data_IF_433794771990
#
_entry.id   IF_433794771990
#
_cell.length_a   1.000
_cell.length_b   1.000
_cell.length_c   1.000
_cell.angle_alpha   90.00
_cell.angle_beta   90.00
_cell.angle_gamma   90.00
#
_symmetry.space_group_name_H-M   'P 1'
#
loop_
_entity.id
_entity.type
_entity.pdbx_description
1 polymer ?
#
# COMPACT_ATOMS: atom_id res chain seq x y z
N UNK A 1 -0.07 2.59 29.08
CA UNK A 1 -0.08 0.76 29.36
C UNK A 1 -1.74 0.70 28.34
N UNK A 2 -1.77 0.59 27.18
CA UNK A 2 -3.05 0.37 26.41
C UNK A 2 -3.68 -0.98 26.68
N UNK A 3 -4.99 -1.04 27.25
CA UNK A 3 -5.43 -2.44 27.72
C UNK A 3 -5.80 -3.25 26.74
N UNK A 4 -5.62 -4.55 26.92
CA UNK A 4 -5.77 -5.54 25.80
C UNK A 4 -6.97 -4.92 25.29
N UNK A 5 -8.24 -4.75 26.15
CA UNK A 5 -9.44 -4.51 25.12
C UNK A 5 -9.31 -3.51 24.22
N UNK A 6 -8.93 -2.06 24.41
CA UNK A 6 -8.54 -1.67 23.18
C UNK A 6 -7.71 -1.61 22.32
N UNK A 7 -6.89 -2.38 22.07
CA UNK A 7 -6.48 -3.35 21.15
C UNK A 7 -7.02 -3.98 20.73
N UNK A 8 -7.68 -4.87 20.80
CA UNK A 8 -8.88 -6.04 20.21
C UNK A 8 -10.10 -5.65 19.22
N UNK A 9 -10.45 -3.90 20.00
CA UNK A 9 -10.89 -3.37 19.56
C UNK A 9 -10.97 -2.91 18.49
N UNK A 10 -9.54 -1.74 18.51
CA UNK A 10 -8.97 -1.37 17.55
C UNK A 10 -8.53 -2.03 16.34
N UNK A 11 -8.40 -3.34 16.30
CA UNK A 11 -8.07 -4.74 15.65
C UNK A 11 -9.49 -4.64 14.76
N UNK A 12 -10.26 -5.41 15.78
CA UNK A 12 -11.66 -5.46 14.82
C UNK A 12 -11.90 -4.84 14.29
N UNK A 13 -12.40 -3.10 14.38
CA UNK A 13 -12.41 -2.10 13.29
C UNK A 13 -11.44 -2.30 11.90
N UNK A 14 -10.13 -2.41 11.90
CA UNK A 14 -9.53 -2.25 10.89
C UNK A 14 -9.51 -3.74 10.10
N UNK A 15 -9.32 -4.85 10.85
CA UNK A 15 -9.20 -6.19 10.61
C UNK A 15 -9.22 -6.22 9.23
N UNK A 16 -8.59 -7.00 8.21
CA UNK A 16 -8.67 -7.63 7.36
C UNK A 16 -9.69 -9.15 7.19
N UNK A 17 -9.91 -9.61 8.41
CA UNK A 17 -10.59 -10.88 8.57
C UNK A 17 -11.84 -10.62 7.83
N UNK A 18 -12.27 -9.56 7.54
CA UNK A 18 -13.81 -9.46 6.88
C UNK A 18 -13.45 -9.37 5.24
N UNK A 19 -12.77 -9.47 4.85
CA UNK A 19 -12.69 -9.29 3.36
C UNK A 19 -13.53 -9.90 2.44
N UNK A 20 -14.24 -10.82 2.81
CA UNK A 20 -15.59 -10.80 1.78
C UNK A 20 -16.29 -10.14 1.76
N UNK A 21 -16.69 -9.15 3.08
CA UNK A 21 -17.74 -8.56 2.98
C UNK A 21 -17.32 -6.96 2.34
N UNK A 22 -15.87 -6.83 2.79
CA UNK A 22 -14.83 -5.56 1.93
C UNK A 22 -15.25 -5.73 0.55
N UNK A 23 -14.78 -6.71 0.32
CA UNK A 23 -14.97 -7.18 -0.83
C UNK A 23 -15.70 -6.79 -1.85
N UNK A 24 -17.40 -6.94 -1.37
CA UNK A 24 -18.29 -7.06 -1.85
C UNK A 24 -18.65 -5.41 -2.41
N UNK A 25 -18.09 -4.58 -0.84
CA UNK A 25 -18.42 -3.16 -0.84
C UNK A 25 -17.48 -2.25 -1.92
N UNK A 26 -16.00 -2.76 -1.84
CA UNK A 26 -15.04 -2.41 -2.74
C UNK A 26 -15.57 -2.76 -4.08
N UNK A 27 -16.06 -4.02 -4.85
CA UNK A 27 -16.36 -4.27 -6.18
C UNK A 27 -18.08 -3.10 -6.05
N UNK A 28 -18.54 -2.92 -5.40
CA UNK A 28 -19.60 -2.09 -5.33
C UNK A 28 -19.32 -0.55 -5.96
N UNK A 29 -18.11 0.18 -5.71
CA UNK A 29 -17.36 1.22 -5.44
C UNK A 29 -16.83 1.08 -6.87
N UNK A 30 -16.40 0.31 -6.92
CA UNK A 30 -15.39 0.59 -8.39
C UNK A 30 -16.51 0.00 -9.41
N UNK A 31 -17.54 -0.73 -9.48
CA UNK A 31 -18.71 -0.94 -10.44
C UNK A 31 -19.48 0.48 -10.75
N UNK A 32 -19.62 1.42 -9.35
CA UNK A 32 -20.33 2.46 -10.07
C UNK A 32 -19.44 3.57 -10.53
N UNK A 33 -17.76 3.62 -9.91
CA UNK A 33 -17.27 4.43 -10.48
C UNK A 33 -17.21 4.04 -11.68
N UNK A 34 -17.06 2.59 -12.65
CA UNK A 34 -15.99 2.41 -13.45
C UNK A 34 -17.70 2.60 -14.55
N UNK A 35 -18.61 2.13 -14.48
CA UNK A 35 -20.22 2.72 -14.89
C UNK A 35 -20.58 3.89 -15.70
N UNK A 36 -20.04 5.16 -14.27
CA UNK A 36 -19.56 6.32 -14.20
C UNK A 36 -19.12 6.72 -15.32
N UNK A 37 -17.24 6.41 -15.58
CA UNK A 37 -16.95 6.57 -16.40
C UNK A 37 -16.76 6.00 -17.91
N UNK A 38 -17.29 4.83 -18.22
CA UNK A 38 -17.49 3.71 -19.23
C UNK A 38 -19.26 3.15 -19.20
N UNK A 39 -19.97 3.44 -19.35
CA UNK A 39 -21.70 3.42 -19.20
C UNK A 39 -21.40 2.08 -19.85
N UNK A 40 -20.68 1.55 -21.29
CA UNK A 40 -21.06 -0.04 -21.81
C UNK A 40 -20.45 -1.11 -21.11
N UNK A 41 -19.69 -0.31 -20.03
CA UNK A 41 -18.89 -1.53 -18.88
C UNK A 41 -20.66 -2.15 -17.77
N UNK A 42 -21.15 -1.43 -17.98
CA UNK A 42 -22.79 -1.39 -17.28
C UNK A 42 -23.45 -2.79 -18.04
N UNK A 43 -23.59 -2.99 -19.27
CA UNK A 43 -23.66 -3.98 -19.96
C UNK A 43 -23.32 -5.71 -20.34
N UNK A 44 -21.78 -5.58 -19.91
CA UNK A 44 -21.36 -6.31 -19.67
C UNK A 44 -21.15 -7.93 -18.79
N UNK A 45 -22.18 -7.38 -17.80
CA UNK A 45 -22.42 -8.21 -16.73
C UNK A 45 -21.19 -9.31 -15.99
N UNK A 46 -20.68 -8.68 -15.30
CA UNK A 46 -19.10 -9.28 -14.79
C UNK A 46 -19.45 -10.31 -13.16
N UNK A 47 -19.53 -11.33 -13.20
CA UNK A 47 -19.59 -12.13 -12.27
C UNK A 47 -18.37 -12.33 -11.25
N UNK A 48 -17.36 -10.70 -11.39
CA UNK A 48 -16.12 -11.51 -10.93
C UNK A 48 -15.54 -10.70 -9.84
N UNK A 49 -14.63 -11.06 -8.75
CA UNK A 49 -14.33 -10.18 -8.11
C UNK A 49 -13.74 -8.66 -7.96
N UNK A 50 -13.59 -7.76 -7.05
CA UNK A 50 -12.75 -6.43 -7.45
C UNK A 50 -11.45 -6.36 -8.12
N UNK A 51 -10.47 -7.31 -8.18
CA UNK A 51 -9.35 -7.20 -8.87
C UNK A 51 -9.76 -7.82 -10.22
N UNK A 52 -10.19 -8.49 -10.72
CA UNK A 52 -11.08 -8.95 -12.35
C UNK A 52 -11.70 -7.94 -12.38
N UNK A 53 -12.53 -7.28 -11.69
CA UNK A 53 -12.98 -5.78 -12.26
C UNK A 53 -12.26 -4.72 -12.97
N UNK A 54 -11.34 -4.54 -11.60
CA UNK A 54 -10.37 -3.55 -12.23
C UNK A 54 -9.41 -3.49 -13.27
N UNK A 55 -8.81 -5.25 -13.22
CA UNK A 55 -8.05 -5.44 -14.37
C UNK A 55 -8.85 -5.32 -15.66
N UNK A 56 -9.99 -5.78 -15.80
CA UNK A 56 -10.63 -5.32 -17.25
C UNK A 56 -11.02 -3.98 -17.52
N UNK A 57 -10.93 -3.02 -16.24
CA UNK A 57 -11.41 -1.93 -16.86
C UNK A 57 -10.09 -1.03 -17.44
N UNK A 58 -8.79 -1.20 -16.65
CA UNK A 58 -7.49 -0.74 -17.17
C UNK A 58 -7.02 -0.91 -18.40
N UNK A 59 -6.36 0.31 -19.03
CA UNK A 59 -5.36 -0.41 -20.26
C UNK A 59 -6.03 -0.57 -21.39
N UNK A 60 -7.29 0.31 -21.30
CA UNK A 60 -8.40 0.16 -22.88
C UNK A 60 -8.30 1.65 -23.37
N UNK A 61 -8.45 2.29 -22.54
CA UNK A 61 -8.81 4.15 -22.89
C UNK A 61 -7.93 4.89 -22.16
N UNK A 62 -6.73 5.30 -22.74
CA UNK A 62 -6.46 6.12 -21.30
C UNK A 62 -6.56 7.20 -20.76
N UNK A 63 -7.17 8.20 -21.61
CA UNK A 63 -8.34 9.32 -20.61
C UNK A 63 -9.38 8.88 -19.64
N UNK A 64 -9.65 7.52 -20.15
CA UNK A 64 -10.76 7.33 -19.33
C UNK A 64 -10.32 6.60 -18.00
N UNK A 65 -9.11 5.82 -18.12
CA UNK A 65 -8.61 5.15 -16.91
C UNK A 65 -8.14 6.70 -16.18
N UNK A 66 -7.37 7.38 -16.37
CA UNK A 66 -7.30 8.83 -15.73
C UNK A 66 -8.27 8.69 -14.46
N UNK A 67 -9.03 9.56 -15.56
CA UNK A 67 -10.60 9.82 -15.29
C UNK A 67 -11.32 8.95 -13.89
N UNK A 68 -10.99 7.44 -14.40
CA UNK A 68 -11.17 6.61 -13.34
C UNK A 68 -10.52 6.46 -11.77
N UNK A 69 -9.66 6.63 -11.98
CA UNK A 69 -8.04 6.86 -11.07
C UNK A 69 -8.66 8.23 -10.59
N UNK A 70 -8.92 9.26 -10.97
CA UNK A 70 -9.30 10.72 -10.41
C UNK A 70 -10.57 10.49 -9.39
N UNK A 71 -11.49 9.81 -9.92
CA UNK A 71 -12.88 9.19 -9.06
C UNK A 71 -12.20 8.43 -8.28
N UNK A 72 -12.00 7.46 -8.08
CA UNK A 72 -11.19 6.55 -7.16
C UNK A 72 -10.49 7.01 -5.96
N UNK A 73 -10.02 8.40 -5.97
CA UNK A 73 -8.97 8.38 -5.30
C UNK A 73 -9.25 9.21 -3.98
N UNK A 74 -10.52 9.77 -3.92
CA UNK A 74 -11.09 10.29 -2.67
C UNK A 74 -12.07 9.31 -1.63
N UNK A 75 -11.81 8.15 -2.28
CA UNK A 75 -12.53 6.66 -1.77
C UNK A 75 -10.84 5.93 -1.40
N UNK A 76 -9.91 6.08 -1.70
CA UNK A 76 -8.72 5.37 -1.27
C UNK A 76 -8.08 6.63 0.39
N UNK A 77 -7.60 7.51 -0.01
CA UNK A 77 -7.34 8.33 0.42
C UNK A 77 -7.91 9.39 1.18
N UNK A 78 -8.51 8.68 2.34
CA UNK A 78 -9.24 8.35 3.49
C UNK A 78 -8.73 8.78 4.62
N UNK A 79 -8.79 7.11 4.90
CA UNK A 79 -8.59 6.80 6.12
C UNK A 79 -8.63 5.67 6.22
N UNK A 80 -7.26 4.62 6.61
CA UNK A 80 -7.46 2.93 6.21
C UNK A 80 -8.13 2.68 8.04
N UNK A 81 -8.52 3.76 8.66
CA UNK A 81 -9.39 2.94 9.20
C UNK A 81 -10.74 2.11 8.90
N UNK A 82 -11.19 2.70 7.88
CA UNK A 82 -11.96 1.95 7.05
C UNK A 82 -11.41 1.45 6.14
N UNK A 83 -11.44 -0.30 6.23
CA UNK A 83 -10.60 -1.35 5.30
C UNK A 83 -11.39 -1.10 3.96
N UNK A 84 -12.21 -0.34 3.38
CA UNK A 84 -12.48 0.11 2.23
C UNK A 84 -11.62 0.65 1.20
N UNK A 85 -10.97 1.27 2.04
CA UNK A 85 -10.09 2.74 2.01
C UNK A 85 -8.86 1.98 1.39
N UNK A 86 -8.15 0.96 2.26
CA UNK A 86 -7.11 -0.34 2.22
C UNK A 86 -7.11 -0.84 1.03
N UNK A 87 -8.59 -1.17 0.94
CA UNK A 87 -8.42 -2.19 -0.38
C UNK A 87 -8.60 -1.21 -1.57
N UNK A 88 -9.27 -0.35 -2.06
CA UNK A 88 -9.07 0.83 -3.44
C UNK A 88 -7.96 1.48 -3.42
N UNK A 89 -7.18 1.60 -2.35
CA UNK A 89 -5.20 1.87 -2.24
C UNK A 89 -5.06 1.09 -3.13
N UNK A 90 -5.08 -0.36 -2.59
CA UNK A 90 -4.49 -1.32 -3.05
C UNK A 90 -4.59 -1.67 -4.41
N UNK A 91 -5.24 -1.44 -4.95
CA UNK A 91 -5.88 -1.61 -6.90
C UNK A 91 -5.16 -0.69 -7.29
N UNK A 92 -5.21 0.50 -7.03
CA UNK A 92 -4.98 1.69 -7.43
C UNK A 92 -2.94 1.82 -7.44
N UNK A 93 -2.73 1.29 -5.98
CA UNK A 93 -1.06 1.18 -5.70
C UNK A 93 -0.39 0.02 -6.79
N UNK A 94 -1.48 -1.14 -7.04
CA UNK A 94 -0.74 -2.45 -7.79
C UNK A 94 -0.97 -2.33 -9.62
N UNK A 95 -1.89 -1.13 -10.19
CA UNK A 95 -2.11 -0.96 -11.15
C UNK A 95 -1.13 0.12 -12.24
N UNK A 96 -0.37 0.23 -11.33
CA UNK A 96 0.76 1.45 -12.00
C UNK A 96 0.26 2.47 -12.74
N UNK A 97 -0.88 2.81 -12.78
CA UNK A 97 -1.68 4.05 -13.48
C UNK A 97 -1.62 5.51 -12.54
N UNK A 98 -0.92 5.15 -11.27
CA UNK A 98 -0.84 6.40 -10.86
C UNK A 98 0.91 6.14 -9.53
N UNK A 99 1.11 7.46 -9.95
CA UNK A 99 2.84 6.93 -9.01
C UNK A 99 2.75 7.99 -8.36
N UNK A 100 1.84 8.54 -8.10
CA UNK A 100 1.55 9.70 -6.67
C UNK A 100 0.51 9.42 -5.65
N UNK A 101 0.32 8.38 -4.70
CA UNK A 101 -0.65 7.86 -3.98
C UNK A 101 0.06 8.09 -2.94
N UNK A 102 -0.59 9.18 -1.75
CA UNK A 102 -0.25 9.42 -0.54
C UNK A 102 -0.25 8.36 0.27
N UNK A 103 1.14 7.71 0.70
CA UNK A 103 1.27 6.40 1.28
C UNK A 103 1.54 7.13 2.64
N UNK A 104 0.67 8.38 2.93
CA UNK A 104 0.60 8.73 4.71
C UNK A 104 -0.14 7.53 5.17
N UNK A 105 -1.08 7.01 4.41
CA UNK A 105 -2.16 6.11 5.36
C UNK A 105 -1.63 4.95 5.67
N UNK A 106 -1.02 4.03 4.26
CA UNK A 106 -0.17 2.48 5.49
C UNK A 106 0.39 2.80 5.95
N UNK A 107 1.50 4.24 6.19
CA UNK A 107 2.64 4.67 6.98
C UNK A 107 2.16 4.75 8.31
N UNK A 108 1.18 5.58 8.38
CA UNK A 108 0.52 6.06 9.87
C UNK A 108 -0.22 4.76 10.32
N UNK A 109 -1.06 3.42 9.32
CA UNK A 109 -1.28 2.69 10.23
C UNK A 109 -0.08 1.47 10.81
N UNK A 110 0.55 1.38 10.08
CA UNK A 110 1.95 0.91 10.24
C UNK A 110 2.20 1.22 11.52
N UNK A 111 3.00 2.60 11.79
CA UNK A 111 3.33 3.07 13.18
C UNK A 111 1.86 2.77 13.99
N UNK A 112 1.10 3.06 14.48
CA UNK A 112 -0.30 2.94 14.92
C UNK A 112 -0.21 0.95 15.30
N UNK A 113 0.04 0.48 14.57
CA UNK A 113 -0.30 -1.33 14.59
C UNK A 113 1.17 -2.00 15.19
N UNK A 114 2.24 -1.47 14.96
CA UNK A 114 3.86 -2.14 14.61
C UNK A 114 3.81 -2.81 15.87
N UNK A 115 3.20 -2.76 17.28
CA UNK A 115 3.28 -3.26 18.74
C UNK A 115 2.38 -4.14 18.99
N UNK A 116 1.27 -4.83 17.80
CA UNK A 116 0.50 -5.52 18.18
C UNK A 116 0.92 -6.81 17.38
N UNK A 117 0.81 -8.31 17.80
CA UNK A 117 0.95 -9.36 17.15
C UNK A 117 0.15 -9.70 16.21
N UNK A 118 -0.83 -9.76 16.56
CA UNK A 118 -2.24 -9.30 15.91
C UNK A 118 -2.72 -8.69 14.72
N UNK A 119 -2.16 -8.01 14.37
CA UNK A 119 -1.74 -6.99 13.06
C UNK A 119 -1.00 -7.39 12.17
N UNK A 120 -0.11 -8.57 12.24
CA UNK A 120 0.73 -9.01 11.38
C UNK A 120 0.14 -8.93 9.84
N UNK A 121 -1.58 -9.33 9.70
CA UNK A 121 -1.22 -9.17 8.31
C UNK A 121 -1.79 -8.11 7.55
N UNK A 122 -2.21 -7.43 8.52
CA UNK A 122 -2.28 -5.50 8.25
C UNK A 122 -1.41 -4.87 8.26
N UNK A 123 -0.39 -5.33 8.91
CA UNK A 123 1.08 -4.67 8.74
C UNK A 123 1.88 -5.19 7.22
N UNK A 124 1.72 -6.34 6.76
CA UNK A 124 2.34 -6.85 5.71
C UNK A 124 1.75 -6.68 4.40
N UNK A 125 0.30 -6.31 4.61
CA UNK A 125 -0.32 -5.73 3.53
C UNK A 125 0.18 -4.49 3.39
N UNK A 126 0.16 -2.95 3.72
CA UNK A 126 0.17 -1.87 4.35
C UNK A 126 1.95 -1.73 3.65
N UNK A 127 2.98 -2.61 4.33
CA UNK A 127 4.42 -2.75 3.89
C UNK A 127 4.37 -3.07 2.07
N UNK A 128 3.59 -3.66 2.15
CA UNK A 128 3.23 -4.05 0.46
C UNK A 128 2.89 -2.91 -0.37
N UNK A 129 1.94 -2.38 -0.16
CA UNK A 129 1.43 -0.67 -0.16
C UNK A 129 2.49 0.01 -0.52
N UNK A 130 3.42 0.58 0.88
CA UNK A 130 4.26 1.06 0.49
C UNK A 130 5.02 1.49 -0.44
N UNK A 131 5.59 -0.36 -0.62
CA UNK A 131 6.49 -1.01 -1.56
C UNK A 131 6.19 -0.40 -3.09
N UNK A 132 5.04 -0.60 -3.09
CA UNK A 132 4.36 -0.41 -4.66
C UNK A 132 3.79 0.88 -4.66
N UNK A 133 4.09 1.67 -4.01
CA UNK A 133 3.38 3.29 -4.50
C UNK A 133 4.74 4.31 -3.71
N UNK A 134 5.89 3.09 -4.13
CA UNK A 134 7.20 4.42 -3.74
C UNK A 134 7.91 4.83 -4.76
N UNK A 135 7.91 6.64 -4.79
CA UNK A 135 8.34 7.11 -5.84
C UNK A 135 8.75 8.64 -5.10
N UNK A 136 9.39 9.49 -5.92
CA UNK A 136 10.00 10.31 -5.19
C UNK A 136 9.09 11.68 -4.80
N UNK A 137 8.19 11.45 -5.21
CA UNK A 137 6.80 12.34 -4.74
C UNK A 137 6.75 11.55 -2.89
N UNK A 138 7.56 10.79 -2.75
CA UNK A 138 6.61 10.08 -1.51
C UNK A 138 7.85 10.14 -0.63
N UNK A 139 9.28 10.45 -0.66
CA UNK A 139 10.26 10.02 0.05
C UNK A 139 10.18 10.25 1.30
N UNK A 140 9.75 11.20 2.13
CA UNK A 140 9.53 11.50 3.09
C UNK A 140 8.79 10.57 4.05
N UNK A 141 7.23 10.54 3.48
CA UNK A 141 6.82 8.90 3.77
C UNK A 141 7.70 7.68 3.74
N UNK A 142 8.48 7.61 3.35
CA UNK A 142 9.72 6.60 2.72
C UNK A 142 10.25 6.43 3.92
N UNK A 143 11.18 7.86 4.08
CA UNK A 143 12.30 7.52 5.32
C UNK A 143 11.38 7.64 6.67
N UNK A 144 10.20 8.08 6.41
CA UNK A 144 9.35 7.76 7.95
C UNK A 144 9.45 6.72 8.43
N UNK A 145 8.93 5.70 7.63
CA UNK A 145 8.49 4.11 7.47
C UNK A 145 9.98 3.57 7.73
N UNK A 146 10.71 4.08 7.05
CA UNK A 146 12.07 3.01 7.49
C UNK A 146 12.66 3.68 9.17
N UNK A 147 12.15 5.01 9.22
CA UNK A 147 12.28 5.45 11.14
C UNK A 147 11.68 4.32 11.96
N UNK A 148 10.84 3.99 11.68
CA UNK A 148 9.65 3.03 12.33
C UNK A 148 10.63 2.15 12.89
N UNK A 149 10.69 2.05 14.32
CA UNK A 149 11.31 1.07 15.01
C UNK A 149 10.33 0.16 15.57
N UNK A 150 10.22 -1.19 15.10
CA UNK A 150 9.65 -1.91 16.30
C UNK A 150 10.06 -3.66 15.52
N UNK A 151 10.62 -4.22 16.48
CA UNK A 151 10.55 -6.06 15.55
C UNK A 151 9.91 -6.61 14.32
N UNK A 152 8.75 -6.11 14.53
CA UNK A 152 7.36 -6.86 13.80
C UNK A 152 7.32 -6.49 12.49
N UNK A 153 8.01 -5.43 12.04
CA UNK A 153 8.11 -4.71 10.99
C UNK A 153 9.17 -4.47 10.18
N UNK A 154 10.58 -5.19 11.03
CA UNK A 154 11.90 -5.16 10.32
C UNK A 154 12.20 -5.89 9.06
N UNK A 155 11.16 -7.02 9.05
CA UNK A 155 11.35 -8.16 7.88
C UNK A 155 10.66 -7.52 6.90
N UNK A 156 9.45 -6.91 7.05
CA UNK A 156 9.06 -6.07 5.56
C UNK A 156 9.88 -4.94 5.23
N UNK A 157 10.90 -3.65 6.21
CA UNK A 157 11.52 -2.81 5.71
C UNK A 157 12.85 -3.60 5.11
N UNK A 158 13.20 -4.47 5.21
CA UNK A 158 14.27 -5.62 4.75
C UNK A 158 14.19 -6.02 3.28
N UNK A 159 12.53 -6.68 3.44
CA UNK A 159 11.99 -7.26 2.10
C UNK A 159 12.00 -5.98 1.20
N UNK A 160 11.62 -4.22 1.67
CA UNK A 160 11.51 -3.36 0.83
C UNK A 160 12.53 -2.81 0.39
N UNK A 161 14.21 -2.43 1.42
CA UNK A 161 15.18 -2.28 0.76
C UNK A 161 16.02 -3.41 -0.67
N UNK A 162 15.53 -4.23 0.11
CA UNK A 162 16.12 -5.44 -1.47
C UNK A 162 15.31 -5.10 -2.45
N UNK A 163 13.80 -4.94 -2.32
CA UNK A 163 13.16 -4.58 -3.59
C UNK A 163 13.28 -2.99 -4.44
N UNK A 164 13.44 -2.41 -3.33
CA UNK A 164 13.67 -0.49 -4.07
C UNK A 164 15.19 -0.73 -4.96
N UNK A 165 16.09 -1.25 -4.58
CA UNK A 165 17.19 -1.46 -4.73
C UNK A 165 17.05 -2.25 -6.31
N UNK A 166 15.80 -3.36 -6.55
CA UNK A 166 15.66 -4.23 -7.87
C UNK A 166 15.00 -3.08 -8.72
N UNK A 167 14.18 -2.37 -7.99
CA UNK A 167 13.12 -1.38 -8.73
C UNK A 167 14.04 0.62 -8.94
N UNK A 168 15.14 0.34 -8.83
CA UNK A 168 16.35 1.29 -8.83
C UNK A 168 15.63 2.68 -8.44
N UNK A 169 14.71 2.74 -7.67
CA UNK A 169 13.78 3.81 -6.37
C UNK A 169 15.34 4.50 -6.11
N UNK A 170 16.15 3.89 -5.12
CA UNK A 170 16.96 4.58 -4.46
C UNK A 170 17.90 5.76 -5.09
N UNK A 171 17.93 5.36 -6.54
CA UNK A 171 18.92 6.01 -7.18
C UNK A 171 18.36 7.30 -7.19
N UNK A 172 17.23 7.50 -7.06
CA UNK A 172 16.42 8.87 -7.64
C UNK A 172 15.94 9.59 -5.64
N UNK A 173 16.74 8.92 -4.13
CA UNK A 173 16.09 9.18 -3.12
C UNK A 173 17.75 9.50 -2.40
N UNK A 174 18.27 10.39 -2.95
CA UNK A 174 19.82 10.49 -1.93
C UNK A 174 19.28 10.46 -0.62
N UNK A 175 18.24 11.14 -0.47
CA UNK A 175 18.16 11.27 1.40
C UNK A 175 18.06 10.36 1.96
N UNK A 176 17.56 9.48 1.37
CA UNK A 176 17.74 7.65 2.01
C UNK A 176 19.13 7.08 1.95
N UNK A 177 20.42 7.68 1.83
CA UNK A 177 21.63 6.82 1.80
C UNK A 177 22.05 6.87 3.56
N UNK A 178 21.25 7.03 4.19
CA UNK A 178 21.79 6.83 5.50
C UNK A 178 21.02 5.75 5.88
N UNK A 179 20.41 5.10 5.56
CA UNK A 179 19.81 3.30 5.45
C UNK A 179 21.10 2.68 5.54
N UNK A 180 22.42 2.73 4.52
CA UNK A 180 23.74 2.26 4.59
C UNK A 180 24.18 2.17 5.85
N UNK A 181 24.45 2.95 6.56
CA UNK A 181 24.68 3.49 8.31
C UNK A 181 23.87 3.51 9.25
N UNK A 182 22.80 2.36 8.64
CA UNK A 182 21.33 2.45 9.99
C UNK A 182 21.36 1.04 10.22
N UNK A 183 20.48 1.10 11.74
CA UNK A 183 20.56 -0.66 12.34
C UNK A 183 19.97 -1.51 10.90
N UNK A 184 19.66 -1.32 9.28
CA UNK A 184 19.64 -2.07 9.09
C UNK A 184 21.18 -3.41 8.53
N UNK A 185 21.99 -2.50 8.83
CA UNK A 185 23.33 -2.55 8.14
C UNK A 185 23.99 -4.17 9.27
N UNK A 186 25.06 -5.10 8.47
CA UNK A 186 25.68 -6.26 9.50
C UNK A 186 23.96 -7.33 9.75
N UNK A 187 23.04 -7.39 9.37
CA UNK A 187 21.80 -7.95 10.11
C UNK A 187 22.12 -9.23 9.12
N UNK A 188 22.34 -9.37 8.31
CA UNK A 188 22.57 -10.22 6.52
C UNK A 188 23.37 -9.82 5.45
N UNK A 189 24.08 -10.35 4.70
CA UNK A 189 24.72 -10.40 3.76
C UNK A 189 23.85 -9.62 2.61
N UNK A 190 22.19 -10.58 3.01
CA UNK A 190 21.83 -10.33 1.49
C UNK A 190 21.12 -8.37 1.55
N UNK A 191 21.09 -8.16 2.66
CA UNK A 191 20.54 -6.86 2.75
C UNK A 191 21.87 -5.66 2.60
N UNK A 192 23.21 -6.00 3.20
CA UNK A 192 24.34 -5.55 3.18
C UNK A 192 24.93 -5.04 1.74
N UNK A 193 24.44 -6.13 0.80
CA UNK A 193 24.53 -6.07 -0.61
C UNK A 193 23.58 -5.21 -1.38
N UNK A 194 22.34 -5.25 -0.42
CA UNK A 194 21.12 -4.63 -1.42
C UNK A 194 21.64 -2.84 -0.65
N UNK A 195 22.06 -2.27 0.12
CA UNK A 195 22.97 -1.33 0.81
C UNK A 195 23.67 -0.72 0.26
N UNK A 196 24.80 -1.34 -0.73
CA UNK A 196 25.96 -1.17 -0.67
C UNK A 196 25.42 -0.24 -2.23
N UNK A 197 24.57 -1.16 -2.89
CA UNK A 197 23.99 -0.92 -4.20
C UNK A 197 22.62 0.54 -4.54
N UNK A 198 22.42 0.73 -2.86
CA UNK A 198 21.65 1.73 -3.01
C UNK A 198 22.04 3.84 -3.75
N UNK A 199 23.15 3.44 -4.31
CA UNK A 199 22.77 4.30 -5.25
C UNK A 199 24.02 4.41 -6.96
N UNK A 200 24.29 3.07 -6.69
CA UNK A 200 24.83 2.51 -8.34
C UNK A 200 23.08 2.07 -9.29
#
# INVERSE_FOLDING_TARGET
MVTNVDGAALLAMRSMERMREYNAAVDSILFEVGCAVRPWFAAHGFETSSVAYFETFIGVIPEEDARFVETLRPFAERSFADPRARLIFGHLAESRLVDDLDISYPVDEIELLKDYPAAFRNLSHDAFLVLNAMSPKNIDQVDRFFRIESPSIENFQLGIIRQGVKKKFFRQAPELQWLKESRFRGLNRAIDSALDRMGM
#
